data_IF_421738760676
#
_entry.id   IF_421738760676
#
_cell.length_a   1.000
_cell.length_b   1.000
_cell.length_c   1.000
_cell.angle_alpha   90.00
_cell.angle_beta   90.00
_cell.angle_gamma   90.00
#
_symmetry.space_group_name_H-M   'P 1'
#
loop_
_entity.id
_entity.type
_entity.pdbx_description
1 polymer ?
#
# COMPACT_ATOMS: atom_id res chain seq x y z
N UNK A 1 2.54 -4.54 22.08
CA UNK A 1 2.34 -4.15 23.76
C UNK A 1 0.94 -4.48 23.79
N UNK A 2 0.71 -5.69 24.82
CA UNK A 2 -0.54 -6.42 24.96
C UNK A 2 -1.45 -5.05 25.72
N UNK A 3 -1.17 -3.98 26.14
CA UNK A 3 -2.12 -2.83 27.01
C UNK A 3 -2.90 -2.19 25.65
N UNK A 4 -2.68 -2.28 24.14
CA UNK A 4 -3.05 -1.83 23.03
C UNK A 4 -3.57 -2.96 22.36
N UNK A 5 -3.89 -4.25 22.94
CA UNK A 5 -4.35 -5.17 21.92
C UNK A 5 -5.82 -4.95 21.92
N UNK A 6 -6.67 -4.54 23.00
CA UNK A 6 -8.58 -3.93 23.23
C UNK A 6 -8.67 -3.07 22.06
N UNK A 7 -7.58 -1.79 21.90
CA UNK A 7 -7.66 -0.58 21.14
C UNK A 7 -7.10 -0.96 19.76
N UNK A 8 -6.53 -1.80 19.49
CA UNK A 8 -6.45 -2.50 18.10
C UNK A 8 -7.87 -3.33 17.33
N UNK A 9 -8.24 -4.02 17.99
CA UNK A 9 -9.36 -4.97 17.72
C UNK A 9 -10.33 -4.28 18.16
N UNK A 10 -10.82 -3.04 18.42
CA UNK A 10 -11.85 -2.46 18.52
C UNK A 10 -11.62 -1.90 16.94
N UNK A 11 -10.54 -1.11 16.43
CA UNK A 11 -10.29 -0.40 15.33
C UNK A 11 -10.78 -1.48 14.05
N UNK A 12 -10.47 -2.50 14.23
CA UNK A 12 -10.53 -3.58 12.54
C UNK A 12 -11.99 -4.05 12.91
N UNK A 13 -12.50 -3.86 14.20
CA UNK A 13 -13.98 -4.60 14.59
C UNK A 13 -14.95 -3.19 13.48
N UNK A 14 -14.60 -1.91 14.12
CA UNK A 14 -15.43 -1.06 13.52
C UNK A 14 -15.21 -1.00 12.08
N UNK A 15 -14.11 -1.18 11.50
CA UNK A 15 -13.57 -1.01 10.47
C UNK A 15 -14.69 -2.29 9.69
N UNK A 16 -14.17 -3.45 9.92
CA UNK A 16 -15.25 -4.27 9.05
C UNK A 16 -17.05 -4.57 9.08
N UNK A 17 -17.11 -4.72 10.81
CA UNK A 17 -18.40 -4.44 10.55
C UNK A 17 -19.38 -2.95 9.57
N UNK A 18 -18.58 -2.32 9.97
CA UNK A 18 -19.42 -0.72 8.85
C UNK A 18 -19.75 -1.08 7.68
N UNK A 19 -18.32 -1.63 6.93
CA UNK A 19 -18.13 -1.65 5.54
C UNK A 19 -18.62 -3.68 4.68
N UNK A 20 -18.93 -4.47 5.38
CA UNK A 20 -18.94 -6.10 5.32
C UNK A 20 -19.91 -5.96 4.24
N UNK A 21 -20.88 -5.20 4.11
CA UNK A 21 -22.04 -5.59 3.18
C UNK A 21 -21.55 -4.39 1.47
N UNK A 22 -20.24 -4.03 1.24
CA UNK A 22 -20.07 -3.83 -0.36
C UNK A 22 -18.96 -4.34 -1.12
N UNK A 23 -19.78 -4.71 -1.95
CA UNK A 23 -19.16 -5.74 -3.00
C UNK A 23 -17.81 -5.43 -3.61
N UNK A 24 -17.88 -3.92 -3.32
CA UNK A 24 -16.43 -3.54 -3.94
C UNK A 24 -15.45 -3.68 -3.09
N UNK A 25 -15.76 -3.87 -1.94
CA UNK A 25 -14.44 -4.37 -0.87
C UNK A 25 -14.36 -5.91 -1.39
N UNK A 26 -12.87 -6.00 -1.69
CA UNK A 26 -12.46 -7.37 -1.86
C UNK A 26 -11.72 -7.84 -1.02
N UNK A 27 -10.67 -7.13 -0.12
CA UNK A 27 -9.75 -7.47 1.02
C UNK A 27 -9.71 -6.23 1.75
N UNK A 28 -9.21 -7.13 3.18
CA UNK A 28 -9.09 -6.34 4.48
C UNK A 28 -8.03 -5.54 4.75
N UNK A 29 -7.75 -4.47 4.75
CA UNK A 29 -6.52 -4.06 5.50
C UNK A 29 -6.25 -3.85 6.80
N UNK A 30 -5.35 -4.32 7.82
CA UNK A 30 -4.81 -4.47 9.02
C UNK A 30 -4.81 -3.16 9.22
N UNK A 31 -3.74 -1.84 8.59
CA UNK A 31 -3.24 -0.65 9.10
C UNK A 31 -2.34 -0.69 7.88
N UNK A 32 -1.47 0.42 8.14
CA UNK A 32 -0.25 0.54 7.34
C UNK A 32 1.03 0.95 8.28
N UNK A 33 2.17 0.58 7.97
CA UNK A 33 3.52 0.99 8.49
C UNK A 33 3.79 0.85 9.99
N UNK A 34 3.08 -0.16 10.65
CA UNK A 34 2.64 -0.45 12.28
C UNK A 34 4.05 -1.64 12.64
N UNK A 35 4.65 -1.82 12.20
CA UNK A 35 5.67 -2.82 12.21
C UNK A 35 4.86 -4.13 12.26
N UNK A 36 5.57 -5.46 13.16
CA UNK A 36 4.50 -6.60 13.47
C UNK A 36 4.34 -6.83 14.93
N UNK A 37 3.41 -7.64 15.00
CA UNK A 37 2.86 -8.05 16.31
C UNK A 37 2.02 -9.21 16.58
N UNK A 38 1.80 -9.54 18.07
CA UNK A 38 0.37 -10.24 18.28
C UNK A 38 -0.41 -9.61 18.30
N UNK A 39 -0.79 -8.04 18.32
CA UNK A 39 -1.74 -7.42 18.13
C UNK A 39 -2.29 -7.37 17.13
N UNK A 40 -1.83 -7.34 16.09
CA UNK A 40 -1.95 -6.88 14.22
C UNK A 40 -2.51 -8.90 13.48
N UNK A 41 -1.61 -9.60 14.85
CA UNK A 41 -1.59 -11.06 14.06
C UNK A 41 -3.28 -11.43 14.89
N UNK A 42 -3.68 -10.76 15.98
CA UNK A 42 -5.14 -11.06 16.45
C UNK A 42 -5.93 -10.72 15.63
N UNK A 43 -5.47 -9.47 15.28
CA UNK A 43 -6.32 -8.65 14.20
C UNK A 43 -6.99 -9.28 12.96
N UNK A 44 -5.79 -10.16 12.53
CA UNK A 44 -6.04 -10.50 11.48
C UNK A 44 -7.27 -11.77 11.07
N UNK A 45 -6.63 -12.60 12.57
CA UNK A 45 -7.58 -13.68 13.03
C UNK A 45 -9.10 -13.39 13.62
N UNK A 46 -9.04 -12.41 13.58
CA UNK A 46 -10.75 -11.81 13.98
C UNK A 46 -11.44 -11.21 12.95
N UNK A 47 -10.70 -11.07 11.60
CA UNK A 47 -11.29 -10.47 10.50
C UNK A 47 -11.52 -12.13 9.60
N UNK A 48 -10.51 -12.70 9.71
CA UNK A 48 -11.04 -14.39 9.23
C UNK A 48 -12.08 -15.05 9.94
N UNK A 49 -12.21 -15.34 11.51
CA UNK A 49 -13.16 -15.85 11.96
C UNK A 49 -14.70 -15.10 11.52
N UNK A 50 -14.50 -13.57 10.97
CA UNK A 50 -15.45 -12.89 11.05
C UNK A 50 -16.37 -12.93 9.34
N UNK A 51 -15.53 -12.94 8.89
CA UNK A 51 -15.53 -12.44 7.36
C UNK A 51 -14.52 -13.16 6.45
N UNK A 52 -14.35 -14.45 6.40
CA UNK A 52 -13.63 -15.82 5.39
C UNK A 52 -13.96 -15.12 4.32
N UNK A 53 -14.81 -14.59 3.49
CA UNK A 53 -14.66 -14.52 2.64
C UNK A 53 -14.11 -13.42 1.77
N UNK A 54 -12.90 -12.51 1.62
CA UNK A 54 -12.22 -11.48 2.02
C UNK A 54 -10.96 -11.73 2.33
N UNK A 55 -10.02 -11.93 1.66
CA UNK A 55 -8.31 -11.89 1.79
C UNK A 55 -8.39 -10.58 3.38
N UNK A 56 -7.02 -11.01 4.27
CA UNK A 56 -6.27 -10.24 5.17
C UNK A 56 -5.06 -9.54 4.21
N UNK A 57 -5.09 -8.01 3.74
CA UNK A 57 -3.85 -7.38 3.48
C UNK A 57 -2.98 -7.05 4.69
N UNK A 58 -1.64 -7.21 5.10
CA UNK A 58 -0.87 -5.67 5.60
C UNK A 58 0.06 -6.09 5.19
N UNK A 59 1.55 -4.89 4.95
CA UNK A 59 2.58 -5.14 4.18
C UNK A 59 4.09 -5.20 5.39
N UNK A 60 3.65 -4.61 6.45
CA UNK A 60 4.32 -4.96 7.84
C UNK A 60 5.17 -6.50 8.04
N UNK A 61 4.38 -7.44 6.99
CA UNK A 61 4.02 -8.70 7.26
C UNK A 61 4.82 -9.33 6.79
N UNK A 62 6.37 -9.00 6.35
CA UNK A 62 6.82 -9.38 5.42
C UNK A 62 7.29 -11.26 5.66
N UNK A 63 6.95 -11.82 6.78
CA UNK A 63 7.23 -13.28 7.15
C UNK A 63 5.69 -14.09 6.71
N UNK A 64 4.76 -13.08 5.95
CA UNK A 64 3.45 -13.93 6.09
C UNK A 64 3.07 -14.55 6.80
N UNK A 65 3.24 -14.16 8.22
CA UNK A 65 2.43 -15.18 8.71
C UNK A 65 1.02 -15.58 9.27
N UNK A 66 0.30 -13.99 8.97
CA UNK A 66 -0.85 -13.67 9.21
C UNK A 66 -1.79 -13.13 8.17
N UNK A 67 -0.95 -12.91 7.07
CA UNK A 67 -2.00 -12.15 6.02
C UNK A 67 -2.17 -12.86 4.63
N UNK A 68 -2.89 -12.97 3.87
CA UNK A 68 -3.51 -14.35 2.81
C UNK A 68 -2.28 -13.75 1.04
N UNK A 69 -2.26 -12.31 1.23
CA UNK A 69 -1.85 -11.20 0.35
C UNK A 69 -0.21 -10.98 0.57
N UNK A 70 0.61 -11.35 -0.48
CA UNK A 70 2.18 -10.63 0.33
C UNK A 70 2.24 -9.48 -0.78
N UNK A 71 2.44 -8.25 0.29
CA UNK A 71 2.25 -7.40 -0.27
C UNK A 71 3.84 -6.55 0.22
N UNK A 72 4.25 -5.45 -0.58
CA UNK A 72 5.14 -4.71 -0.39
C UNK A 72 4.82 -3.41 -1.02
N UNK A 73 5.72 -2.24 0.06
CA UNK A 73 5.67 -0.68 -0.83
C UNK A 73 7.05 -0.63 -1.42
N UNK A 74 6.95 -0.07 -2.75
CA UNK A 74 8.08 0.56 -3.40
C UNK A 74 9.06 -0.53 -3.76
N UNK A 75 9.00 -2.05 -3.77
CA UNK A 75 9.90 -2.57 -4.21
C UNK A 75 10.38 -2.15 -5.55
N UNK A 76 11.50 -2.46 -5.55
CA UNK A 76 12.28 -2.27 -7.16
C UNK A 76 11.29 -3.06 -8.65
N UNK A 77 11.96 -2.91 -9.85
CA UNK A 77 11.39 -3.38 -10.83
C UNK A 77 11.91 -4.48 -11.03
N UNK A 78 13.57 -4.99 -10.30
CA UNK A 78 13.80 -6.15 -10.02
C UNK A 78 13.16 -6.88 -9.53
N UNK A 79 12.93 -6.39 -8.29
CA UNK A 79 12.69 -7.19 -6.87
C UNK A 79 11.20 -7.69 -7.55
N UNK A 80 10.32 -6.75 -8.34
CA UNK A 80 9.24 -7.49 -8.45
C UNK A 80 9.02 -8.45 -10.04
N UNK A 81 10.15 -8.75 -10.00
CA UNK A 81 10.30 -9.46 -11.23
C UNK A 81 10.69 -10.94 -10.35
N UNK A 82 11.78 -10.92 -9.65
CA UNK A 82 12.31 -11.57 -9.07
C UNK A 82 11.07 -12.10 -8.02
N UNK A 83 10.02 -11.77 -7.71
CA UNK A 83 8.77 -12.22 -6.89
C UNK A 83 7.64 -13.13 -7.88
N UNK A 84 8.04 -12.14 -8.92
CA UNK A 84 6.88 -12.73 -9.84
C UNK A 84 7.03 -14.21 -10.71
N UNK A 85 8.65 -14.53 -10.70
CA UNK A 85 9.26 -15.81 -11.38
C UNK A 85 9.03 -16.69 -10.52
N UNK A 86 8.28 -17.81 -11.26
CA UNK A 86 7.86 -18.74 -10.42
C UNK A 86 9.65 -19.64 -10.29
N UNK A 87 9.90 -20.22 -9.45
CA UNK A 87 10.86 -21.16 -8.97
C UNK A 87 12.26 -20.37 -8.83
N UNK A 88 12.17 -18.86 -8.50
CA UNK A 88 13.03 -18.02 -7.94
C UNK A 88 13.27 -17.72 -6.60
N UNK A 89 14.52 -17.88 -6.35
CA UNK A 89 15.16 -17.98 -5.12
C UNK A 89 15.75 -17.06 -4.34
N UNK A 90 15.21 -15.98 -5.24
CA UNK A 90 15.16 -14.52 -4.52
C UNK A 90 15.17 -14.00 -3.16
N UNK A 91 16.36 -13.49 -2.23
CA UNK A 91 15.60 -13.73 -0.73
C UNK A 91 14.83 -12.54 -1.00
N UNK A 92 13.64 -13.12 -0.14
CA UNK A 92 12.53 -11.43 0.08
C UNK A 92 12.92 -10.87 1.40
N UNK A 93 12.56 -9.22 1.34
CA UNK A 93 12.69 -8.52 2.25
C UNK A 93 12.49 -9.36 3.87
N UNK A 94 13.35 -9.70 4.62
CA UNK A 94 12.59 -9.97 6.19
C UNK A 94 12.02 -11.42 6.44
N UNK A 95 12.51 -12.46 5.42
CA UNK A 95 12.32 -13.39 5.31
C UNK A 95 13.68 -14.62 5.32
N UNK A 96 13.46 -15.69 6.34
CA UNK A 96 13.89 -16.32 5.84
C UNK A 96 13.81 -17.76 4.77
N UNK A 97 14.75 -18.06 3.74
CA UNK A 97 14.20 -19.18 2.76
C UNK A 97 12.89 -19.72 3.16
N UNK A 98 12.26 -20.44 3.94
CA UNK A 98 11.26 -21.16 3.83
C UNK A 98 9.88 -20.42 4.14
N UNK A 99 10.24 -18.85 5.10
CA UNK A 99 9.13 -18.06 5.11
C UNK A 99 9.30 -17.77 3.79
N UNK A 100 9.62 -17.17 2.79
CA UNK A 100 10.26 -16.60 1.58
C UNK A 100 9.16 -17.47 0.50
N UNK A 101 9.56 -18.77 0.92
CA UNK A 101 8.99 -20.05 -0.34
C UNK A 101 7.61 -19.78 0.42
N UNK A 102 7.08 -20.27 1.31
CA UNK A 102 5.62 -19.53 2.17
C UNK A 102 5.22 -18.48 1.15
N UNK A 103 5.71 -17.36 1.02
CA UNK A 103 5.06 -16.23 0.99
C UNK A 103 4.73 -16.58 -0.44
N UNK A 104 6.44 -16.93 -1.25
CA UNK A 104 5.63 -17.34 -2.97
C UNK A 104 4.61 -18.31 -3.22
N UNK A 105 4.01 -18.50 -2.22
CA UNK A 105 2.37 -19.44 -2.54
C UNK A 105 1.30 -18.31 -2.86
N UNK A 106 1.20 -16.91 -2.18
CA UNK A 106 0.65 -16.40 -2.22
C UNK A 106 0.54 -15.50 -3.38
N UNK A 107 -0.78 -14.48 -3.94
CA UNK A 107 -0.76 -13.62 -4.51
C UNK A 107 0.30 -12.14 -4.13
N UNK A 108 0.88 -11.29 -5.22
CA UNK A 108 1.60 -10.83 -5.09
C UNK A 108 0.79 -9.02 -4.87
N UNK A 109 1.30 -8.08 -4.32
CA UNK A 109 0.25 -6.97 -4.37
C UNK A 109 1.26 -5.52 -4.37
N UNK A 110 1.59 -4.52 -5.33
CA UNK A 110 2.35 -3.16 -4.46
C UNK A 110 1.43 -2.77 -4.25
N UNK A 111 1.12 -2.57 -2.71
CA UNK A 111 0.08 -1.27 -1.67
C UNK A 111 0.49 0.01 -1.68
N UNK A 112 1.80 0.23 -2.48
CA UNK A 112 2.30 1.49 -2.85
C UNK A 112 3.48 1.23 -4.04
N UNK A 113 3.43 2.38 -5.19
CA UNK A 113 4.07 2.21 -5.70
C UNK A 113 4.13 3.47 -6.56
N UNK A 114 5.46 3.60 -7.56
CA UNK A 114 5.38 4.52 -8.43
C UNK A 114 5.06 6.12 -8.20
N UNK A 115 6.21 6.74 -7.11
CA UNK A 115 6.00 7.83 -5.83
C UNK A 115 5.24 9.04 -7.19
N UNK A 116 4.12 9.65 -7.18
CA UNK A 116 3.57 10.42 -7.89
C UNK A 116 4.05 11.81 -7.91
N UNK A 117 4.96 11.98 -6.48
CA UNK A 117 5.40 13.55 -6.49
C UNK A 117 5.78 14.56 -7.54
N UNK A 118 5.47 15.40 -8.03
CA UNK A 118 6.07 16.38 -8.36
C UNK A 118 5.96 16.22 -9.83
N UNK A 119 7.24 16.20 -11.32
CA UNK A 119 7.37 15.80 -11.97
C UNK A 119 8.10 14.29 -12.14
N UNK A 120 6.92 13.19 -12.57
CA UNK A 120 7.01 11.94 -12.47
C UNK A 120 5.48 11.31 -12.49
N UNK A 121 5.49 9.75 -12.04
CA UNK A 121 7.11 9.35 -11.85
C UNK A 121 7.03 8.35 -12.92
N UNK A 122 8.17 8.27 -13.41
CA UNK A 122 8.90 7.24 -14.28
C UNK A 122 8.70 6.20 -14.10
N UNK A 123 9.21 4.99 -15.17
CA UNK A 123 9.32 3.52 -15.34
C UNK A 123 7.84 2.55 -14.67
N UNK A 124 6.45 3.10 -15.01
CA UNK A 124 5.30 2.13 -14.77
C UNK A 124 4.90 1.16 -15.68
N UNK A 125 5.84 1.63 -17.01
CA UNK A 125 5.89 0.97 -18.45
C UNK A 125 6.49 -0.80 -17.57
N UNK A 126 7.40 -0.58 -16.93
CA UNK A 126 8.20 -1.60 -16.67
C UNK A 126 7.72 -2.42 -15.40
N UNK A 127 6.84 -1.38 -14.17
CA UNK A 127 5.82 -2.52 -13.91
C UNK A 127 4.51 -3.40 -14.24
N UNK A 128 4.04 -2.49 -15.29
CA UNK A 128 2.64 -3.20 -16.29
C UNK A 128 3.32 -4.48 -16.68
N UNK A 129 4.10 -4.57 -17.88
CA UNK A 129 4.97 -5.21 -18.13
C UNK A 129 5.15 -6.51 -17.31
N UNK A 130 5.60 -6.72 -16.40
CA UNK A 130 5.99 -7.33 -14.75
C UNK A 130 4.24 -8.59 -15.28
N UNK A 131 3.65 -7.43 -14.98
CA UNK A 131 1.91 -7.95 -14.29
C UNK A 131 1.33 -8.44 -15.33
N UNK A 132 1.46 -8.15 -16.54
CA UNK A 132 1.45 -9.02 -17.78
C UNK A 132 2.09 -10.47 -17.96
N UNK A 133 3.27 -10.58 -17.91
CA UNK A 133 4.21 -11.72 -17.63
C UNK A 133 4.39 -12.58 -16.80
N UNK A 134 3.51 -11.96 -15.37
CA UNK A 134 3.67 -12.79 -13.93
C UNK A 134 2.05 -13.44 -13.29
N UNK A 135 2.03 -14.06 -13.70
CA UNK A 135 0.56 -14.29 -13.06
C UNK A 135 0.23 -14.24 -11.37
N UNK A 136 1.27 -14.10 -10.81
CA UNK A 136 1.37 -13.75 -9.47
C UNK A 136 1.26 -12.32 -9.30
N UNK A 137 1.49 -11.36 -9.93
CA UNK A 137 1.75 -10.27 -9.74
C UNK A 137 0.08 -9.71 -10.06
N UNK A 138 -0.54 -9.04 -9.56
CA UNK A 138 -1.71 -8.44 -9.36
C UNK A 138 -1.73 -7.04 -9.72
N UNK A 139 -0.86 -6.25 -9.76
CA UNK A 139 -0.50 -5.27 -10.02
C UNK A 139 -0.10 -4.21 -8.86
N UNK A 140 -0.66 -2.89 -8.39
CA UNK A 140 -0.29 -1.89 -7.71
C UNK A 140 -1.17 -0.37 -7.30
N UNK A 141 -0.86 0.34 -6.45
CA UNK A 141 -2.01 1.11 -5.84
C UNK A 141 -0.50 2.41 -6.11
N UNK A 142 -0.77 3.22 -7.24
CA UNK A 142 0.19 4.47 -7.10
C UNK A 142 -0.15 5.33 -6.06
N UNK A 143 1.23 5.59 -5.29
CA UNK A 143 1.31 6.45 -4.33
C UNK A 143 1.14 8.27 -4.94
N UNK A 144 0.56 9.33 -4.63
CA UNK A 144 -0.96 9.42 -4.25
C UNK A 144 -1.53 9.73 -5.26
N UNK A 145 -2.98 9.10 -5.32
CA UNK A 145 -4.44 10.12 -5.92
C UNK A 145 -4.26 11.50 -6.33
N UNK A 146 -4.05 12.14 -4.50
CA UNK A 146 -4.16 13.66 -4.81
C UNK A 146 -3.13 13.81 -3.67
N UNK A 147 -2.25 15.26 -4.22
CA UNK A 147 -0.92 16.12 -2.75
C UNK A 147 -2.12 16.38 -1.80
N UNK A 148 -1.83 16.41 -0.57
CA UNK A 148 -2.05 17.37 0.55
C UNK A 148 -1.96 18.64 -0.24
N UNK A 149 -3.06 19.26 0.13
CA UNK A 149 -2.76 20.88 -0.15
C UNK A 149 -3.83 21.64 1.01
N UNK A 150 -3.32 22.07 1.95
CA UNK A 150 -4.04 23.55 2.49
C UNK A 150 -3.95 24.41 1.95
N UNK A 151 -5.59 25.18 1.76
CA UNK A 151 -5.08 26.38 0.83
C UNK A 151 -4.61 27.60 1.76
N UNK A 152 -3.55 28.01 0.87
CA UNK A 152 -3.05 29.48 1.97
C UNK A 152 -4.28 30.43 1.62
N UNK A 153 -4.29 31.74 2.31
CA UNK A 153 -4.42 32.39 1.93
C UNK A 153 -3.72 33.38 1.07
N UNK A 154 -3.25 33.61 -0.18
CA UNK A 154 -2.32 34.63 -0.46
C UNK A 154 -2.82 36.28 0.23
N UNK A 155 -1.68 36.39 0.80
CA UNK A 155 -1.98 37.49 1.50
C UNK A 155 -1.65 38.54 0.47
N UNK A 156 -2.91 39.13 0.11
CA UNK A 156 -2.56 40.39 -0.91
C UNK A 156 -1.76 41.42 -0.45
N UNK A 157 0.13 41.80 -0.69
CA UNK A 157 0.19 42.75 -0.55
C UNK A 157 -0.15 43.23 -1.69
N UNK A 158 -1.10 44.43 -1.46
CA UNK A 158 -1.40 45.54 -2.39
C UNK A 158 0.02 46.34 -2.33
N UNK A 159 1.06 46.16 -3.14
CA UNK A 159 2.28 46.66 -3.83
C UNK A 159 1.23 48.23 -4.55
N UNK A 160 1.04 49.25 -3.88
CA UNK A 160 0.66 50.21 -4.56
C UNK A 160 1.62 50.85 -5.36
N UNK A 161 1.95 50.59 -5.95
CA UNK A 161 3.06 51.43 -7.38
C UNK A 161 2.22 51.91 -8.89
N UNK A 162 1.52 52.87 -8.00
CA UNK A 162 1.20 53.82 -10.01
C UNK A 162 2.64 53.75 -10.68
N UNK A 163 2.42 53.08 -11.72
CA UNK A 163 3.10 54.19 -12.68
C UNK A 163 2.52 54.15 -13.97
N UNK A 164 2.66 55.22 -14.28
CA UNK A 164 2.06 55.95 -15.57
C UNK A 164 2.65 55.27 -16.48
N UNK A 165 1.68 55.11 -17.78
CA UNK A 165 1.59 54.92 -18.88
C UNK A 165 2.78 55.09 -20.10
N UNK A 166 3.02 54.93 -21.63
CA UNK A 166 3.17 55.12 -22.60
C UNK A 166 4.41 53.96 -22.77
N UNK A 167 4.37 53.77 -24.58
CA UNK A 167 4.00 54.42 -26.30
C UNK A 167 3.20 52.97 -27.05
N UNK A 168 2.54 53.74 -27.41
CA UNK A 168 1.81 53.50 -28.65
C UNK A 168 2.56 52.82 -29.67
N UNK A 169 2.33 52.00 -31.20
CA UNK A 169 2.63 51.76 -32.06
C UNK A 169 3.80 50.83 -32.29
#
# INVERSE_FOLDING_TARGET
DPRWRAAYLDRIQRTVERDKNHPSIVIWSLGNESGTGANLAANAAWVHDRDPGRPVHYEGDYTGEYTDVYSRMYSSVRETAEIGTDGSRYPLLGTTPGQGARQRTKPFLLCEYAHAMGNGPGGLDAYERLVHEHPRLHGGFVWEWRPPSTPTAATSARSSTTATSSWTA
#
